data_IF_543062665142
#
_entry.id   IF_543062665142
#
_cell.length_a   1.000
_cell.length_b   1.000
_cell.length_c   1.000
_cell.angle_alpha   90.00
_cell.angle_beta   90.00
_cell.angle_gamma   90.00
#
_symmetry.space_group_name_H-M   'P 1'
#
loop_
_entity.id
_entity.type
_entity.pdbx_description
1 polymer ?
#
# COMPACT_ATOMS: atom_id res chain seq x y z
N UNK A 1 -4.61 -10.17 -1.60
CA UNK A 1 -5.03 -9.08 -1.09
C UNK A 1 -3.76 -8.91 0.02
N UNK A 2 -4.15 -9.70 1.00
CA UNK A 2 -2.89 -9.22 2.13
C UNK A 2 -1.47 -9.56 2.15
N UNK A 3 -1.62 -10.52 1.22
CA UNK A 3 0.46 -10.80 0.85
C UNK A 3 0.53 -9.81 -0.25
N UNK A 4 -0.39 -9.08 -1.52
CA UNK A 4 0.16 -8.11 -1.94
C UNK A 4 0.52 -6.88 -1.29
N UNK A 5 -0.21 -6.25 -0.21
CA UNK A 5 -0.49 -5.65 0.80
C UNK A 5 1.53 -5.39 1.21
N UNK A 6 1.25 -6.54 2.06
CA UNK A 6 2.41 -6.79 3.01
C UNK A 6 3.45 -6.54 1.81
N UNK A 7 3.37 -7.07 0.85
CA UNK A 7 4.62 -6.88 -0.41
C UNK A 7 5.06 -5.22 -0.64
N UNK A 8 3.87 -4.91 -0.68
CA UNK A 8 3.99 -3.46 -0.73
C UNK A 8 4.74 -2.88 0.41
N UNK A 9 4.45 -2.75 1.19
CA UNK A 9 4.93 -2.46 2.81
C UNK A 9 6.76 -2.95 2.64
N UNK A 10 6.26 -3.92 2.26
CA UNK A 10 8.14 -4.60 2.38
C UNK A 10 9.32 -3.76 1.64
N UNK A 11 8.58 -3.48 0.47
CA UNK A 11 9.15 -2.94 -0.72
C UNK A 11 8.77 -0.85 -0.26
N UNK A 12 8.37 -0.60 -0.07
CA UNK A 12 8.16 1.12 0.55
C UNK A 12 9.22 1.12 2.01
N UNK A 13 9.36 0.25 2.63
CA UNK A 13 10.16 0.22 4.00
C UNK A 13 11.95 0.22 3.42
N UNK A 14 12.41 -0.30 2.53
CA UNK A 14 13.11 -0.45 2.03
C UNK A 14 13.64 0.86 1.06
N UNK A 15 13.15 1.21 0.10
CA UNK A 15 12.75 2.52 -0.47
C UNK A 15 12.85 3.78 0.60
N UNK A 16 12.08 3.86 1.44
CA UNK A 16 11.84 5.11 2.26
C UNK A 16 13.35 5.09 3.67
N UNK A 17 13.54 3.90 3.59
CA UNK A 17 14.78 3.68 4.64
C UNK A 17 16.40 3.83 4.00
N UNK A 18 16.64 3.74 2.81
CA UNK A 18 17.22 4.18 1.54
C UNK A 18 17.56 6.18 1.72
N UNK A 19 15.76 6.16 0.88
CA UNK A 19 15.86 7.42 0.74
C UNK A 19 16.16 8.45 1.94
N UNK A 20 16.15 7.92 3.41
CA UNK A 20 16.45 9.01 4.77
C UNK A 20 18.20 8.79 4.69
N UNK A 21 18.91 7.91 4.45
CA UNK A 21 20.26 7.71 4.43
C UNK A 21 20.78 8.29 2.97
N UNK A 22 20.38 8.32 2.16
CA UNK A 22 21.21 8.55 0.88
C UNK A 22 21.09 10.00 0.41
N UNK A 23 22.76 10.63 0.23
CA UNK A 23 22.52 11.86 0.49
C UNK A 23 22.95 11.81 -1.43
N UNK A 24 22.85 13.43 -2.13
CA UNK A 24 22.88 13.18 -3.68
C UNK A 24 22.48 14.64 -3.85
N UNK A 25 22.78 15.50 -4.56
CA UNK A 25 22.49 16.73 -5.34
C UNK A 25 22.35 17.55 -4.30
N UNK A 26 22.46 18.90 -4.56
CA UNK A 26 22.48 20.60 -3.94
C UNK A 26 21.39 21.06 -4.27
N UNK A 27 20.31 20.75 -3.38
CA UNK A 27 19.11 21.97 -3.43
C UNK A 27 19.10 23.05 -2.73
N UNK A 28 19.16 23.39 -1.30
CA UNK A 28 19.40 24.29 -0.27
C UNK A 28 20.67 24.75 -0.18
N UNK A 29 21.80 24.15 0.02
CA UNK A 29 23.63 24.50 0.07
C UNK A 29 24.12 23.75 -1.01
N UNK A 30 24.72 24.80 -1.61
CA UNK A 30 25.52 24.30 -2.65
C UNK A 30 27.13 23.42 -2.05
N UNK A 31 27.30 23.89 -0.92
CA UNK A 31 28.59 23.00 0.08
C UNK A 31 28.11 21.68 0.51
N UNK A 32 26.61 20.99 0.21
CA UNK A 32 25.82 19.73 1.30
C UNK A 32 25.09 19.52 0.56
N UNK A 33 25.07 17.99 0.58
CA UNK A 33 24.40 16.89 -0.25
C UNK A 33 22.84 16.60 0.78
N UNK A 34 21.81 16.83 -0.14
CA UNK A 34 20.51 16.93 0.65
C UNK A 34 20.37 15.18 0.55
N UNK A 35 19.38 14.93 1.72
CA UNK A 35 19.26 13.73 1.77
C UNK A 35 18.02 13.24 0.80
N UNK A 36 17.61 12.29 0.11
CA UNK A 36 16.58 12.02 -1.05
C UNK A 36 15.64 12.42 -0.72
N UNK A 37 15.01 11.99 0.70
CA UNK A 37 13.34 11.89 0.86
C UNK A 37 13.26 13.48 1.87
N UNK A 38 14.39 14.38 1.56
CA UNK A 38 13.79 16.06 1.59
C UNK A 38 13.40 16.63 0.29
N UNK A 39 13.71 16.00 -0.98
CA UNK A 39 13.16 16.06 -1.96
C UNK A 39 11.63 15.87 -1.91
N UNK A 40 10.62 17.38 -2.49
CA UNK A 40 9.43 16.94 -2.56
C UNK A 40 8.92 15.83 -4.09
N UNK A 41 9.63 15.85 -4.32
CA UNK A 41 9.45 15.05 -5.79
C UNK A 41 9.61 13.60 -5.18
N UNK A 42 10.54 13.43 -4.60
CA UNK A 42 11.22 12.07 -3.94
C UNK A 42 10.16 11.59 -3.08
N UNK A 43 9.69 12.60 -2.05
CA UNK A 43 8.27 12.21 -1.21
C UNK A 43 7.23 12.13 -2.35
N UNK A 44 7.01 12.62 -2.94
CA UNK A 44 5.64 12.45 -3.66
C UNK A 44 6.12 10.63 -4.52
N UNK A 45 6.91 10.39 -5.04
CA UNK A 45 6.75 8.94 -4.97
C UNK A 45 6.34 8.18 -4.39
N UNK A 46 7.04 8.09 -2.88
CA UNK A 46 7.08 7.24 -1.99
C UNK A 46 6.11 7.23 -1.10
N UNK A 47 5.26 8.39 -0.55
CA UNK A 47 4.88 8.74 0.33
C UNK A 47 2.94 8.91 -0.05
N UNK A 48 3.04 8.72 -1.38
CA UNK A 48 1.40 9.04 -1.97
C UNK A 48 1.12 7.22 -1.98
N UNK A 49 2.44 6.33 -2.20
CA UNK A 49 1.95 4.89 -2.41
C UNK A 49 2.14 4.38 -1.20
N UNK A 50 2.88 4.74 0.13
CA UNK A 50 2.86 4.47 1.39
C UNK A 50 1.21 4.72 2.00
N UNK A 51 0.80 5.72 1.64
CA UNK A 51 -0.42 6.21 2.28
C UNK A 51 -1.56 5.10 1.18
N UNK A 52 -1.48 5.02 0.13
CA UNK A 52 -2.01 3.49 -0.58
C UNK A 52 -1.90 2.72 0.19
N UNK A 53 -0.85 1.96 0.29
CA UNK A 53 -0.83 0.63 0.63
C UNK A 53 -1.63 0.61 2.02
N UNK A 54 -1.57 1.66 3.15
CA UNK A 54 -2.30 1.71 4.19
C UNK A 54 -3.87 1.64 4.32
N UNK A 55 -3.96 2.24 2.68
CA UNK A 55 -5.60 2.67 2.93
C UNK A 55 -6.16 0.67 2.03
N UNK A 56 -5.13 0.28 1.33
CA UNK A 56 -5.37 -1.08 0.81
C UNK A 56 -5.46 -2.55 2.31
N UNK A 57 -4.57 -2.08 3.32
CA UNK A 57 -4.61 -3.05 4.46
C UNK A 57 -5.85 -2.58 5.27
N UNK A 58 -6.76 -1.56 5.44
CA UNK A 58 -7.75 -1.50 5.90
C UNK A 58 -9.34 -2.15 4.76
N UNK A 59 -9.01 -1.51 3.65
CA UNK A 59 -9.99 -2.59 2.70
C UNK A 59 -9.59 -4.15 2.74
N UNK A 60 -8.88 -4.26 3.23
CA UNK A 60 -8.04 -5.94 2.71
C UNK A 60 -8.50 -6.70 4.66
N UNK A 61 -8.77 -5.55 5.21
CA UNK A 61 -9.20 -5.87 6.98
C UNK A 61 -10.61 -6.29 6.83
N UNK A 62 -11.16 -5.42 6.18
CA UNK A 62 -12.62 -5.25 5.83
C UNK A 62 -13.46 -6.72 5.34
N UNK A 63 -12.62 -6.49 4.08
CA UNK A 63 -12.80 -8.16 3.28
C UNK A 63 -12.92 -9.47 3.90
N UNK A 64 -11.69 -9.39 5.24
CA UNK A 64 -11.84 -10.63 6.28
C UNK A 64 -12.51 -10.68 7.03
N UNK A 65 -13.03 -9.67 7.63
CA UNK A 65 -14.18 -9.13 8.13
C UNK A 65 -15.34 -9.64 7.92
N UNK A 66 -15.59 -9.30 6.99
CA UNK A 66 -16.93 -9.86 6.06
C UNK A 66 -16.86 -11.21 5.27
N UNK A 67 -15.61 -11.74 5.52
CA UNK A 67 -15.16 -13.02 5.21
C UNK A 67 -15.68 -14.01 6.41
N UNK A 68 -15.48 -13.89 7.12
CA UNK A 68 -15.57 -14.39 8.56
C UNK A 68 -17.05 -14.38 8.96
N UNK A 69 -17.75 -13.16 9.03
CA UNK A 69 -19.31 -12.60 8.95
C UNK A 69 -20.29 -14.18 8.31
N UNK A 70 -19.75 -13.80 7.17
CA UNK A 70 -20.97 -15.21 6.05
C UNK A 70 -20.23 -16.56 6.59
N UNK A 71 -19.16 -16.98 6.63
CA UNK A 71 -18.80 -18.38 6.56
C UNK A 71 -19.06 -18.74 7.82
N UNK A 72 -19.32 -17.96 9.16
CA UNK A 72 -19.29 -17.95 10.59
C UNK A 72 -20.67 -18.33 10.74
N UNK A 73 -21.50 -17.97 9.92
CA UNK A 73 -22.86 -18.23 9.87
C UNK A 73 -23.75 -17.08 10.48
N UNK A 74 -23.14 -15.86 10.68
CA UNK A 74 -23.53 -14.78 11.66
C UNK A 74 -24.11 -13.91 10.50
N UNK A 75 -23.71 -13.82 9.06
CA UNK A 75 -24.43 -13.53 8.14
C UNK A 75 -24.44 -13.89 6.73
N UNK A 76 -24.97 -15.26 6.86
CA UNK A 76 -25.06 -16.07 6.08
C UNK A 76 -26.73 -15.01 5.16
N UNK A 77 -26.30 -14.88 4.26
CA UNK A 77 -26.79 -14.34 3.72
C UNK A 77 -26.67 -14.73 1.97
N UNK A 78 -28.25 -14.75 0.75
CA UNK A 78 -27.33 -14.65 -0.49
C UNK A 78 -26.65 -12.80 -0.62
N UNK A 79 -27.65 -12.27 0.04
CA UNK A 79 -27.04 -10.50 -0.26
C UNK A 79 -25.77 -10.45 0.25
N UNK A 80 -25.49 -10.47 1.40
CA UNK A 80 -23.95 -10.50 2.07
C UNK A 80 -22.92 -11.48 1.14
N UNK A 81 -23.13 -12.70 0.92
CA UNK A 81 -22.21 -13.28 -0.13
C UNK A 81 -21.95 -12.65 -1.45
N UNK A 82 -23.03 -12.06 -2.20
CA UNK A 82 -22.64 -11.27 -3.00
C UNK A 82 -21.89 -10.05 -2.89
N UNK A 83 -22.25 -9.38 -1.47
CA UNK A 83 -21.18 -8.04 -1.56
C UNK A 83 -19.95 -8.72 -1.26
N UNK A 84 -19.66 -9.75 -0.39
CA UNK A 84 -18.45 -10.40 -0.40
C UNK A 84 -17.70 -10.62 -1.38
N UNK A 85 -18.44 -11.31 -2.48
CA UNK A 85 -17.75 -11.51 -3.72
C UNK A 85 -17.30 -10.04 -4.48
N UNK A 86 -18.91 -9.29 -4.36
CA UNK A 86 -18.21 -8.02 -4.99
C UNK A 86 -17.12 -7.11 -4.66
N UNK A 87 -16.82 -6.99 -3.00
CA UNK A 87 -15.75 -6.58 -2.38
C UNK A 87 -14.46 -7.38 -2.63
N UNK A 88 -13.88 -8.57 -3.12
CA UNK A 88 -13.37 -9.60 -3.19
C UNK A 88 -12.74 -8.92 -4.64
N UNK A 89 -13.71 -9.28 -5.87
CA UNK A 89 -13.24 -8.72 -7.15
C UNK A 89 -12.70 -7.60 -7.44
N UNK A 90 -13.27 -6.26 -5.95
CA UNK A 90 -12.55 -4.70 -6.29
C UNK A 90 -10.83 -5.25 -5.59
N UNK A 91 -11.35 -5.77 -4.23
CA UNK A 91 -10.24 -5.40 -3.67
C UNK A 91 -8.57 -5.97 -3.66
N UNK A 92 -8.97 -7.36 -5.19
CA UNK A 92 -7.69 -8.30 -5.25
C UNK A 92 -7.24 -7.58 -6.37
N UNK A 93 -7.65 -7.19 -7.64
CA UNK A 93 -6.84 -6.55 -8.55
C UNK A 93 -6.41 -5.18 -8.45
N UNK A 94 -6.70 -4.31 -7.38
CA UNK A 94 -6.61 -3.09 -6.82
C UNK A 94 -5.55 -2.85 -5.86
N UNK A 95 -5.45 -4.09 -5.15
CA UNK A 95 -4.10 -4.27 -4.50
C UNK A 95 -2.78 -4.99 -4.78
N UNK A 96 -3.27 -6.23 -5.83
CA UNK A 96 -2.30 -6.78 -6.55
C UNK A 96 -1.72 -6.04 -7.75
N UNK A 97 -2.33 -4.74 -8.54
CA UNK A 97 -1.56 -3.87 -9.61
C UNK A 97 -0.86 -2.75 -8.08
N UNK A 98 -1.34 -2.53 -7.25
CA UNK A 98 -0.39 -1.02 -6.75
C UNK A 98 1.16 -1.69 -6.22
N UNK A 99 0.78 -3.12 -6.11
CA UNK A 99 2.15 -3.59 -5.03
C UNK A 99 3.03 -3.91 -6.02
N UNK A 100 2.60 -4.50 -7.66
CA UNK A 100 3.56 -4.63 -8.73
C UNK A 100 4.16 -3.24 -8.79
N UNK A 101 3.45 -1.84 -8.87
CA UNK A 101 3.80 -0.48 -9.58
C UNK A 101 4.52 0.02 -8.45
N UNK A 102 4.51 0.04 -7.14
CA UNK A 102 5.14 0.20 -5.81
C UNK A 102 6.96 -0.77 -5.31
N UNK A 103 6.24 -1.99 -6.60
CA UNK A 103 7.77 -2.51 -6.20
C UNK A 103 9.01 -2.29 -7.58
N UNK A 104 7.97 -1.62 -8.54
CA UNK A 104 9.13 -1.55 -9.83
C UNK A 104 9.36 -0.14 -9.73
N UNK A 105 8.86 0.87 -8.86
CA UNK A 105 9.28 2.06 -8.80
C UNK A 105 10.69 2.61 -8.12
#
# INVERSE_FOLDING_TARGET
SLAATTASFLGLHGALAYAEQRRQFKASDPQREEVLLDYQNHQRRLIDRLARAYADAFASNELVEKFDDVFSGRSDTDVDRQELETLAAAVKPLTTWHALDTLQE
#
